data_IF_560799564847
#
_entry.id   IF_560799564847
#
_cell.length_a   1.000
_cell.length_b   1.000
_cell.length_c   1.000
_cell.angle_alpha   90.00
_cell.angle_beta   90.00
_cell.angle_gamma   90.00
#
_symmetry.space_group_name_H-M   'P 1'
#
loop_
_entity.id
_entity.type
_entity.pdbx_description
1 polymer ?
#
# COMPACT_ATOMS: atom_id res chain seq x y z
N UNK A 1 36.87 23.97 -14.42
CA UNK A 1 37.19 22.98 -15.35
C UNK A 1 36.44 21.82 -15.08
N UNK A 2 35.44 21.72 -16.19
CA UNK A 2 34.62 20.81 -16.38
C UNK A 2 33.87 19.52 -15.06
N UNK A 3 33.54 20.30 -14.53
CA UNK A 3 31.60 18.83 -13.61
C UNK A 3 31.25 18.18 -14.59
N UNK A 4 31.60 16.82 -14.50
CA UNK A 4 30.61 15.51 -15.42
C UNK A 4 29.97 15.19 -14.13
N UNK A 5 28.82 15.59 -14.47
CA UNK A 5 27.76 14.60 -13.83
C UNK A 5 27.25 13.84 -14.90
N UNK A 6 27.44 12.48 -14.39
CA UNK A 6 26.97 11.75 -14.72
C UNK A 6 24.99 11.55 -14.55
N UNK A 7 24.71 12.00 -15.38
CA UNK A 7 23.21 11.94 -15.33
C UNK A 7 22.84 10.35 -16.08
N UNK A 8 22.91 9.52 -15.27
CA UNK A 8 22.63 8.08 -15.92
C UNK A 8 20.70 8.34 -16.10
N UNK A 9 21.18 8.57 -17.17
CA UNK A 9 19.36 8.43 -18.44
C UNK A 9 19.58 6.71 -18.35
N UNK A 10 18.74 6.37 -17.42
CA UNK A 10 18.53 4.80 -17.88
C UNK A 10 17.10 4.27 -18.14
N UNK A 11 16.38 4.90 -18.69
CA UNK A 11 14.80 4.24 -19.60
C UNK A 11 15.21 2.99 -19.46
N UNK A 12 14.79 2.01 -18.27
CA UNK A 12 15.05 0.83 -18.30
C UNK A 12 14.06 0.10 -19.05
N UNK A 13 14.66 -0.95 -19.85
CA UNK A 13 13.30 -1.68 -20.84
C UNK A 13 12.66 -2.19 -19.91
N UNK A 14 11.31 -2.61 -19.99
CA UNK A 14 10.51 -3.46 -19.79
C UNK A 14 11.54 -4.74 -19.62
N UNK A 15 11.29 -6.06 -18.69
CA UNK A 15 11.62 -7.07 -18.83
C UNK A 15 10.61 -7.97 -19.21
N UNK A 16 11.68 -9.15 -20.02
CA UNK A 16 10.80 -10.06 -21.08
C UNK A 16 9.38 -10.22 -20.27
N UNK A 17 9.40 -10.47 -18.93
CA UNK A 17 8.36 -11.36 -18.28
C UNK A 17 7.31 -9.94 -18.18
N UNK A 18 7.96 -8.73 -17.75
CA UNK A 18 6.41 -7.81 -17.44
C UNK A 18 6.22 -7.34 -18.77
N UNK A 19 7.01 -6.97 -19.76
CA UNK A 19 6.03 -7.09 -21.08
C UNK A 19 5.41 -8.43 -21.44
N UNK A 20 5.52 -9.86 -21.44
CA UNK A 20 4.70 -10.95 -21.15
C UNK A 20 3.30 -10.91 -20.37
N UNK A 21 3.24 -9.93 -19.43
CA UNK A 21 2.21 -9.92 -18.69
C UNK A 21 1.45 -8.97 -18.96
N UNK A 22 1.64 -8.35 -19.84
CA UNK A 22 1.24 -6.82 -20.48
C UNK A 22 0.30 -7.65 -21.48
N UNK A 23 0.99 -8.74 -22.86
CA UNK A 23 0.47 -9.42 -23.41
C UNK A 23 -0.40 -11.00 -23.21
N UNK A 24 -0.30 -11.27 -21.69
CA UNK A 24 -1.51 -12.21 -21.03
C UNK A 24 -2.29 -10.96 -20.88
N UNK A 25 -2.33 -10.00 -20.74
CA UNK A 25 -3.48 -9.49 -19.87
C UNK A 25 -4.70 -9.11 -21.49
N UNK A 26 -4.43 -8.53 -22.01
CA UNK A 26 -4.60 -7.97 -23.30
C UNK A 26 -5.51 -9.60 -23.91
N UNK A 27 -4.41 -10.69 -23.81
CA UNK A 27 -5.27 -11.57 -25.18
C UNK A 27 -6.41 -12.80 -24.13
N UNK A 28 -6.37 -12.68 -22.63
CA UNK A 28 -7.50 -13.28 -21.71
C UNK A 28 -8.68 -12.57 -21.68
N UNK A 29 -8.40 -10.88 -21.69
CA UNK A 29 -9.50 -10.00 -22.24
C UNK A 29 -9.72 -10.33 -23.68
N UNK A 30 -9.10 -9.96 -24.00
CA UNK A 30 -10.06 -10.38 -25.75
C UNK A 30 -10.87 -11.89 -25.88
N UNK A 31 -9.95 -12.78 -24.90
CA UNK A 31 -10.73 -14.44 -25.04
C UNK A 31 -12.02 -14.25 -24.46
N UNK A 32 -12.25 -13.56 -23.71
CA UNK A 32 -13.56 -13.65 -23.25
C UNK A 32 -13.07 -13.92 -21.58
N UNK A 33 -12.22 -13.89 -21.19
CA UNK A 33 -12.27 -13.56 -19.74
C UNK A 33 -12.28 -12.39 -18.31
N UNK A 34 -12.78 -12.88 -17.22
CA UNK A 34 -13.08 -11.79 -16.94
C UNK A 34 -11.69 -10.74 -16.44
N UNK A 35 -11.98 -9.21 -16.71
CA UNK A 35 -10.60 -8.39 -16.65
C UNK A 35 -10.15 -8.62 -15.46
N UNK A 36 -10.51 -8.06 -13.94
CA UNK A 36 -9.94 -8.37 -12.69
C UNK A 36 -9.42 -9.67 -12.48
N UNK A 37 -9.68 -10.96 -12.96
CA UNK A 37 -8.89 -12.44 -13.07
C UNK A 37 -7.94 -12.29 -13.98
N UNK A 38 -7.95 -11.78 -15.36
CA UNK A 38 -6.90 -11.98 -15.94
C UNK A 38 -5.91 -11.08 -15.66
N UNK A 39 -6.39 -9.60 -14.66
CA UNK A 39 -5.36 -8.86 -13.99
C UNK A 39 -4.44 -9.46 -12.98
N UNK A 40 -5.17 -10.49 -12.46
CA UNK A 40 -4.10 -10.46 -10.65
C UNK A 40 -3.48 -11.76 -11.54
N UNK A 41 -3.98 -12.61 -12.81
CA UNK A 41 -2.48 -13.28 -13.19
C UNK A 41 -1.75 -12.54 -14.35
N UNK A 42 -1.81 -11.48 -14.63
CA UNK A 42 -0.54 -10.57 -15.06
C UNK A 42 0.18 -9.83 -13.94
N UNK A 43 -0.49 -9.48 -12.62
CA UNK A 43 0.53 -9.23 -11.66
C UNK A 43 1.44 -10.54 -10.88
N UNK A 44 1.23 -11.40 -11.25
CA UNK A 44 1.99 -12.75 -10.70
C UNK A 44 2.88 -12.84 -11.33
N UNK A 45 2.73 -12.72 -12.73
CA UNK A 45 3.74 -12.98 -13.82
C UNK A 45 4.59 -11.79 -14.11
N UNK A 46 4.38 -10.53 -13.05
CA UNK A 46 5.28 -8.91 -13.27
C UNK A 46 6.43 -8.78 -12.50
N UNK A 47 7.54 -8.69 -12.35
CA UNK A 47 8.45 -9.17 -12.24
C UNK A 47 9.61 -7.93 -11.70
N UNK A 48 9.35 -6.50 -12.28
CA UNK A 48 10.46 -5.55 -11.91
C UNK A 48 9.68 -5.26 -10.90
N UNK A 49 10.40 -4.65 -9.78
CA UNK A 49 10.06 -3.79 -8.61
C UNK A 49 9.81 -2.83 -8.84
N UNK A 50 10.44 -2.24 -9.50
CA UNK A 50 10.50 -0.39 -9.91
C UNK A 50 10.87 -0.43 -11.52
N UNK A 51 9.70 0.53 -12.14
CA UNK A 51 9.56 0.34 -13.61
C UNK A 51 9.78 2.33 -13.53
N UNK A 52 10.61 3.27 -14.46
CA UNK A 52 10.46 4.86 -15.15
C UNK A 52 9.52 4.47 -16.53
N UNK A 53 8.09 5.03 -16.23
CA UNK A 53 7.43 4.35 -17.25
C UNK A 53 7.02 6.36 -17.67
N UNK A 54 7.40 6.67 -18.64
CA UNK A 54 6.76 8.10 -19.04
C UNK A 54 7.03 9.38 -18.09
N UNK A 55 8.83 8.59 -17.55
CA UNK A 55 8.88 10.20 -16.72
C UNK A 55 8.41 10.12 -15.33
N UNK A 56 7.42 8.77 -14.90
CA UNK A 56 6.87 9.00 -13.88
C UNK A 56 7.57 7.35 -13.53
N UNK A 57 7.34 7.49 -11.61
CA UNK A 57 8.86 6.79 -11.16
C UNK A 57 7.33 5.40 -10.46
N UNK A 58 7.71 4.35 -10.88
CA UNK A 58 6.57 3.36 -10.14
C UNK A 58 7.41 2.17 -9.14
N UNK A 59 6.96 2.08 -7.83
CA UNK A 59 7.66 1.15 -7.23
C UNK A 59 6.61 0.29 -6.33
N UNK A 60 6.83 -0.29 -7.27
CA UNK A 60 5.55 -1.51 -7.19
C UNK A 60 6.10 -2.68 -5.82
N UNK A 61 7.52 -3.14 -5.50
CA UNK A 61 7.60 -3.29 -4.39
C UNK A 61 8.39 -2.38 -3.44
N UNK A 62 7.83 -2.59 -2.67
CA UNK A 62 8.64 -1.04 -0.85
C UNK A 62 9.24 -2.11 -0.29
N UNK A 63 10.60 -1.81 -0.11
CA UNK A 63 11.54 -2.47 0.42
C UNK A 63 12.34 -4.04 0.42
N UNK A 64 11.94 -4.22 -1.33
CA UNK A 64 11.61 -5.39 -1.20
C UNK A 64 10.56 -6.61 -0.89
N UNK A 65 9.67 -5.99 -0.37
CA UNK A 65 8.90 -7.04 0.80
C UNK A 65 7.23 -6.31 0.86
N UNK A 66 7.01 -5.59 0.56
CA UNK A 66 5.86 -5.08 0.36
C UNK A 66 5.20 -4.44 -1.22
N UNK A 67 4.42 -5.46 -1.21
CA UNK A 67 3.55 -5.25 -2.89
C UNK A 67 2.75 -4.39 -2.68
N UNK A 68 2.80 -2.92 -3.31
CA UNK A 68 1.68 -1.79 -3.33
C UNK A 68 1.22 -2.35 -4.91
N UNK A 69 -0.14 -3.46 -4.63
CA UNK A 69 -0.62 -4.04 -5.95
C UNK A 69 -1.41 -2.95 -6.79
N UNK A 70 -1.99 -2.30 -6.06
CA UNK A 70 -3.05 -1.16 -6.61
C UNK A 70 -1.94 -0.33 -7.58
N UNK A 71 -0.90 0.01 -7.42
CA UNK A 71 0.00 0.45 -8.01
C UNK A 71 0.40 0.13 -9.18
N UNK A 72 0.41 -1.32 -9.13
CA UNK A 72 0.93 -2.25 -10.61
C UNK A 72 -0.80 -2.52 -11.28
N UNK A 73 -2.00 -2.27 -10.74
CA UNK A 73 -2.83 -2.30 -11.36
C UNK A 73 -3.43 -1.40 -11.84
N UNK A 74 -3.21 0.37 -11.51
CA UNK A 74 -3.27 1.51 -11.98
C UNK A 74 -2.11 1.14 -13.65
N UNK A 75 -1.15 0.67 -13.57
CA UNK A 75 0.02 0.61 -14.58
C UNK A 75 -0.75 -0.62 -15.46
N UNK A 76 -1.23 -1.65 -15.18
CA UNK A 76 -1.85 -2.59 -16.34
C UNK A 76 -3.02 -2.47 -16.83
N UNK A 77 -3.65 -1.73 -16.19
CA UNK A 77 -5.22 -0.79 -16.39
C UNK A 77 -4.83 -0.25 -17.65
N UNK A 78 -3.73 0.40 -17.26
CA UNK A 78 -3.66 2.03 -18.61
C UNK A 78 -2.83 1.50 -19.46
N UNK A 79 -2.97 -0.34 -20.12
CA UNK A 79 -2.33 -0.56 -20.93
C UNK A 79 -3.40 -1.16 -21.75
N UNK A 80 -4.72 -1.49 -21.09
CA UNK A 80 -6.00 -2.11 -21.67
C UNK A 80 -7.03 -0.96 -21.61
N UNK A 81 -7.02 0.06 -21.66
CA UNK A 81 -8.12 1.39 -21.14
C UNK A 81 -9.00 1.03 -21.73
N UNK A 82 -8.83 1.08 -22.73
CA UNK A 82 -10.74 0.91 -24.14
C UNK A 82 -10.85 -0.47 -23.81
N UNK A 83 -10.20 -1.30 -23.06
CA UNK A 83 -10.91 -3.11 -23.06
C UNK A 83 -11.70 -2.93 -21.21
N UNK A 84 -12.04 -1.56 -21.01
CA UNK A 84 -12.40 -2.07 -19.65
C UNK A 84 -13.28 -1.39 -18.91
N UNK A 85 -14.52 -1.66 -17.86
CA UNK A 85 -15.63 -1.55 -17.96
C UNK A 85 -15.12 0.07 -17.21
N UNK A 86 -15.51 1.68 -17.06
CA UNK A 86 -14.90 2.31 -16.51
C UNK A 86 -15.11 2.64 -14.92
N UNK A 87 -16.27 2.68 -14.53
CA UNK A 87 -17.14 2.70 -13.46
C UNK A 87 -16.49 1.54 -12.94
N UNK A 88 -16.35 0.11 -12.98
CA UNK A 88 -15.83 -0.87 -12.55
C UNK A 88 -14.10 -0.75 -12.43
N UNK A 89 -13.15 -0.12 -12.65
CA UNK A 89 -11.92 0.18 -13.43
C UNK A 89 -11.61 1.37 -12.23
N UNK A 90 -12.63 2.22 -12.28
CA UNK A 90 -12.82 3.64 -11.30
C UNK A 90 -13.03 3.25 -9.88
N UNK A 91 -13.51 2.15 -9.51
CA UNK A 91 -14.20 1.42 -8.59
C UNK A 91 -12.85 0.59 -7.47
N UNK A 92 -12.04 -0.26 -8.38
CA UNK A 92 -10.54 -0.67 -8.23
C UNK A 92 -9.84 0.34 -7.98
N UNK A 93 -9.32 1.09 -8.57
CA UNK A 93 -8.11 2.04 -8.36
C UNK A 93 -8.04 3.44 -7.64
N UNK A 94 -9.45 3.90 -7.47
CA UNK A 94 -9.82 4.59 -5.96
C UNK A 94 -10.08 4.55 -5.07
N UNK A 95 -11.04 3.12 -4.79
CA UNK A 95 -11.82 2.81 -3.80
C UNK A 95 -11.04 1.00 -3.31
N UNK A 96 -10.43 0.87 -3.84
CA UNK A 96 -10.13 -0.70 -3.66
C UNK A 96 -11.04 -1.66 -3.83
N UNK A 97 -11.98 -1.26 -5.14
CA UNK A 97 -13.37 -2.14 -4.67
C UNK A 97 -13.55 -3.32 -5.77
N UNK A 98 -12.97 -4.73 -6.04
CA UNK A 98 -13.21 -5.25 -7.20
C UNK A 98 -14.34 -5.21 -7.72
N UNK A 99 -14.22 -5.69 -9.00
CA UNK A 99 -15.48 -5.62 -9.51
C UNK A 99 -16.41 -7.33 -9.25
N UNK A 100 -15.58 -8.49 -9.02
CA UNK A 100 -15.54 -9.85 -8.60
C UNK A 100 -15.11 -9.95 -7.38
N UNK A 101 -15.89 -10.47 -6.60
CA UNK A 101 -15.52 -11.19 -5.17
C UNK A 101 -15.30 -12.37 -5.51
N UNK A 102 -13.51 -12.80 -5.10
CA UNK A 102 -12.47 -13.67 -4.70
C UNK A 102 -12.14 -14.04 -3.23
N UNK A 103 -12.43 -15.13 -2.86
CA UNK A 103 -11.62 -15.40 -1.85
C UNK A 103 -10.38 -15.46 -1.65
N UNK A 104 -9.57 -15.63 -0.54
CA UNK A 104 -7.78 -15.46 -0.29
C UNK A 104 -7.24 -16.59 -0.76
N UNK A 105 -7.99 -17.76 -1.01
CA UNK A 105 -7.58 -18.80 -1.55
C UNK A 105 -6.76 -18.93 -3.38
N UNK A 106 -8.45 -18.41 -3.76
CA UNK A 106 -8.48 -18.01 -5.22
C UNK A 106 -7.38 -17.02 -5.61
N UNK A 107 -7.07 -15.85 -4.89
CA UNK A 107 -6.80 -14.36 -5.04
C UNK A 107 -4.91 -14.83 -5.01
N UNK A 108 -4.70 -16.23 -4.18
CA UNK A 108 -3.35 -16.24 -3.80
C UNK A 108 -3.43 -17.50 -5.11
N UNK A 109 -3.98 -18.40 -5.65
CA UNK A 109 -3.65 -19.02 -6.78
C UNK A 109 -3.35 -18.71 -7.89
N UNK A 110 -3.98 -17.15 -8.18
CA UNK A 110 -4.10 -16.25 -9.63
C UNK A 110 -2.58 -15.45 -9.30
N UNK A 111 -2.49 -14.64 -8.21
CA UNK A 111 -0.75 -13.57 -8.02
C UNK A 111 -0.04 -14.67 -7.69
N UNK A 112 -0.17 -15.93 -7.27
CA UNK A 112 1.08 -16.61 -6.30
C UNK A 112 1.23 -16.25 -5.52
N UNK A 113 1.93 -17.49 -4.38
CA UNK A 113 2.57 -17.25 -3.12
C UNK A 113 3.25 -16.16 -2.79
N UNK A 114 4.29 -16.18 -3.75
CA UNK A 114 5.31 -14.97 -3.12
C UNK A 114 4.58 -13.45 -3.25
N UNK A 115 3.81 -13.25 -4.47
CA UNK A 115 2.83 -12.31 -4.47
C UNK A 115 2.11 -12.24 -3.29
N UNK A 116 1.22 -12.91 -2.87
CA UNK A 116 0.71 -12.70 -1.69
C UNK A 116 0.99 -12.49 -0.79
N UNK A 117 2.11 -13.13 -0.27
CA UNK A 117 2.81 -12.73 0.82
C UNK A 117 3.54 -11.56 0.88
N UNK A 118 3.82 -11.01 -0.25
CA UNK A 118 4.57 -9.69 -0.26
C UNK A 118 3.18 -8.05 -0.57
N UNK A 119 1.81 -9.08 -0.90
CA UNK A 119 0.88 -8.15 -0.73
C UNK A 119 0.15 -8.36 0.93
N UNK A 120 -0.12 -9.24 1.95
CA UNK A 120 0.39 -9.21 3.12
C UNK A 120 1.36 -8.25 3.75
N UNK A 121 2.30 -8.53 3.31
CA UNK A 121 2.86 -7.17 4.20
C UNK A 121 2.85 -6.00 3.77
N UNK A 122 2.58 -5.42 2.25
CA UNK A 122 1.86 -4.24 2.14
C UNK A 122 0.35 -3.87 2.74
N UNK A 123 -0.53 -4.58 2.92
CA UNK A 123 -1.64 -4.30 3.72
C UNK A 123 -1.10 -4.42 5.56
N UNK A 124 -0.87 -5.15 5.99
CA UNK A 124 -0.28 -4.83 7.10
C UNK A 124 0.84 -3.52 7.37
N UNK A 125 2.17 -3.85 6.59
CA UNK A 125 2.81 -2.74 6.85
C UNK A 125 2.64 -1.35 6.06
N UNK A 126 2.01 -0.82 5.71
CA UNK A 126 1.09 0.30 5.18
C UNK A 126 -0.27 0.62 5.50
N UNK A 127 -1.11 -0.28 5.00
CA UNK A 127 -3.01 -0.12 5.27
C UNK A 127 -3.09 -0.03 6.68
N UNK A 128 -2.76 -1.12 7.68
CA UNK A 128 -3.02 -1.32 8.74
C UNK A 128 -2.48 -0.30 9.21
N UNK A 129 -1.07 -0.18 8.80
CA UNK A 129 -0.39 0.79 9.74
C UNK A 129 -0.62 2.68 9.72
N UNK A 130 -1.56 2.51 8.57
CA UNK A 130 -1.78 4.04 8.25
C UNK A 130 -3.36 3.96 8.90
N UNK A 131 -3.84 2.85 9.11
CA UNK A 131 -5.04 3.34 9.93
C UNK A 131 -5.15 2.95 11.76
N UNK A 132 -3.85 2.52 11.89
CA UNK A 132 -3.71 2.47 13.47
C UNK A 132 -3.46 3.94 14.22
N UNK A 133 -2.57 4.91 12.61
CA UNK A 133 -2.25 6.56 13.19
C UNK A 133 -3.54 7.03 12.93
N UNK A 134 -4.11 7.03 12.03
CA UNK A 134 -5.80 7.38 11.99
C UNK A 134 -6.56 7.10 13.08
N UNK A 135 -6.70 6.07 14.07
CA UNK A 135 -7.48 5.52 14.75
C UNK A 135 -6.93 6.28 16.25
N UNK A 136 -5.59 6.32 16.35
CA UNK A 136 -4.91 7.26 17.58
C UNK A 136 -5.13 8.58 17.34
N UNK A 137 -4.72 8.99 16.42
CA UNK A 137 -5.07 11.16 16.03
C UNK A 137 -6.87 11.24 16.38
N UNK A 138 -7.47 10.32 16.20
CA UNK A 138 -8.90 10.13 16.45
C UNK A 138 -9.23 10.49 17.80
N UNK A 139 -8.41 9.19 18.38
CA UNK A 139 -8.49 9.25 19.90
C UNK A 139 -8.02 10.84 20.65
N UNK A 140 -7.08 11.02 20.18
CA UNK A 140 -6.22 12.60 20.69
C UNK A 140 -7.32 13.62 20.28
N UNK A 141 -7.50 13.95 19.19
CA UNK A 141 -9.25 14.51 18.80
C UNK A 141 -9.94 14.89 20.08
N UNK A 142 -10.48 13.64 20.20
CA UNK A 142 -11.70 13.78 21.26
C UNK A 142 -11.28 14.28 22.32
N UNK A 143 -9.71 13.50 23.19
CA UNK A 143 -9.50 13.71 24.03
C UNK A 143 -9.15 15.66 24.37
N UNK A 144 -8.72 15.98 23.57
CA UNK A 144 -8.63 17.68 23.16
C UNK A 144 -9.88 18.34 23.34
N UNK A 145 -10.72 17.91 22.24
CA UNK A 145 -12.18 18.66 22.16
C UNK A 145 -12.87 18.53 23.98
N UNK A 146 -12.57 17.91 24.58
CA UNK A 146 -12.72 17.55 26.06
C UNK A 146 -12.62 19.05 26.74
N UNK A 147 -10.77 18.79 26.18
CA UNK A 147 -10.05 19.87 27.19
C UNK A 147 -10.14 21.93 26.39
N UNK A 148 -10.66 21.65 25.40
CA UNK A 148 -11.04 22.69 24.87
C UNK A 148 -9.55 23.50 24.27
N UNK A 149 -8.68 22.92 23.70
CA UNK A 149 -7.36 22.86 22.83
C UNK A 149 -7.73 22.08 21.66
N UNK A 150 -7.50 23.10 20.52
CA UNK A 150 -7.30 23.22 19.02
C UNK A 150 -5.96 23.41 18.35
N UNK A 151 -4.76 22.73 18.27
CA UNK A 151 -4.54 22.32 17.21
C UNK A 151 -4.16 21.12 16.70
N UNK A 152 -3.94 20.88 15.38
CA UNK A 152 -3.58 19.70 14.75
C UNK A 152 -2.44 19.30 14.43
N UNK A 153 -1.43 20.62 14.53
CA UNK A 153 0.01 20.11 14.93
C UNK A 153 0.26 19.15 15.79
N UNK A 154 0.05 19.58 17.02
CA UNK A 154 0.19 18.78 18.13
C UNK A 154 -0.53 17.56 18.11
N UNK A 155 -2.22 17.54 17.62
CA UNK A 155 -2.46 16.05 17.44
C UNK A 155 -1.91 14.38 16.62
N UNK A 156 -1.06 15.08 15.71
CA UNK A 156 -0.51 14.17 14.70
C UNK A 156 1.17 13.58 15.41
N UNK A 157 1.85 15.05 15.78
CA UNK A 157 2.65 14.13 16.62
C UNK A 157 2.67 13.84 18.03
N UNK A 158 1.43 14.07 18.68
CA UNK A 158 1.23 13.06 20.16
C UNK A 158 0.49 11.67 19.96
N UNK A 159 -0.18 11.57 18.22
CA UNK A 159 -0.48 10.00 17.87
C UNK A 159 0.84 9.53 17.78
N UNK A 160 1.88 9.64 17.06
CA UNK A 160 3.29 9.20 16.36
C UNK A 160 3.71 9.03 17.92
N UNK A 161 3.89 10.20 19.39
CA UNK A 161 4.54 9.60 20.32
C UNK A 161 3.75 8.53 20.88
N UNK A 162 2.29 8.36 21.25
CA UNK A 162 1.88 7.19 21.74
C UNK A 162 2.23 6.22 21.31
N UNK A 163 2.21 5.88 19.61
CA UNK A 163 2.39 4.21 19.27
C UNK A 163 3.83 4.07 19.27
N UNK A 164 4.93 5.38 18.51
CA UNK A 164 6.76 4.99 18.56
C UNK A 164 6.96 5.30 19.42
N UNK A 165 6.92 6.31 20.49
CA UNK A 165 7.66 6.59 21.25
C UNK A 165 8.32 8.27 20.65
N UNK A 166 8.07 8.51 19.61
CA UNK A 166 8.50 9.84 18.88
C UNK A 166 8.00 10.43 18.43
N UNK A 167 8.23 12.07 17.90
CA UNK A 167 7.29 12.68 17.15
C UNK A 167 7.48 12.15 15.53
N UNK A 168 6.73 12.40 14.89
CA UNK A 168 6.35 12.16 13.10
C UNK A 168 7.89 12.83 12.75
N UNK A 169 8.18 14.08 12.99
CA UNK A 169 9.49 14.81 12.38
C UNK A 169 10.85 14.14 12.52
N UNK A 170 10.83 13.34 13.79
CA UNK A 170 12.05 13.06 14.27
C UNK A 170 12.40 11.45 13.42
N UNK A 171 11.09 10.58 13.72
CA UNK A 171 11.16 9.65 12.79
C UNK A 171 11.46 9.08 11.27
N UNK A 172 10.49 10.50 10.64
CA UNK A 172 10.70 10.83 9.50
C UNK A 172 12.30 11.34 9.03
N UNK A 173 12.70 11.88 10.24
CA UNK A 173 14.19 12.31 9.36
C UNK A 173 14.90 11.23 9.37
N UNK A 174 14.74 10.06 10.45
CA UNK A 174 15.57 8.97 10.68
C UNK A 174 15.57 7.91 9.50
N UNK A 175 14.33 7.83 9.27
CA UNK A 175 13.71 6.95 7.93
C UNK A 175 14.76 7.74 6.96
N UNK A 176 14.61 8.82 6.38
CA UNK A 176 15.23 9.27 5.17
C UNK A 176 16.35 9.61 5.74
N UNK A 177 17.22 9.64 6.49
CA UNK A 177 18.76 9.44 6.69
C UNK A 177 18.90 7.72 6.57
N UNK A 178 18.23 6.93 6.88
CA UNK A 178 18.21 5.51 6.70
C UNK A 178 18.23 5.15 5.08
N UNK A 179 17.22 5.55 4.33
CA UNK A 179 17.17 5.17 2.78
C UNK A 179 17.64 6.12 1.84
N UNK A 180 18.93 6.75 2.46
CA UNK A 180 19.27 8.13 1.49
C UNK A 180 18.45 9.13 0.89
N UNK A 181 17.34 9.27 1.46
CA UNK A 181 16.07 10.52 0.83
C UNK A 181 16.71 12.19 1.56
N UNK A 182 16.73 13.12 0.31
CA UNK A 182 17.04 14.44 0.77
C UNK A 182 15.53 14.49 1.93
N UNK A 183 16.53 15.63 3.38
CA UNK A 183 15.54 16.10 4.18
C UNK A 183 14.80 17.37 3.40
N UNK A 184 14.25 17.08 2.74
CA UNK A 184 12.97 18.17 2.28
C UNK A 184 11.70 18.30 2.94
N UNK A 185 11.14 19.66 3.30
CA UNK A 185 10.02 19.71 3.88
C UNK A 185 8.70 19.13 3.15
N UNK A 186 8.47 18.47 1.90
CA UNK A 186 7.97 18.11 1.25
C UNK A 186 8.13 16.05 1.63
N UNK A 187 6.66 15.77 1.37
CA UNK A 187 7.11 14.25 0.93
C UNK A 187 6.00 13.42 -0.22
N UNK A 188 6.82 12.84 -0.99
CA UNK A 188 5.94 12.36 -2.24
C UNK A 188 5.16 11.47 -1.40
N UNK A 189 4.18 10.34 -2.17
CA UNK A 189 2.92 9.60 -1.71
C UNK A 189 3.62 8.44 -1.98
N UNK A 190 4.30 8.40 -3.10
CA UNK A 190 5.75 6.53 -3.11
C UNK A 190 6.48 6.82 -1.25
N UNK A 191 7.33 7.87 -1.07
CA UNK A 191 7.84 8.08 0.00
C UNK A 191 7.26 7.82 1.56
N UNK A 192 5.89 8.29 1.25
CA UNK A 192 4.79 8.26 2.33
C UNK A 192 4.29 6.95 2.44
N UNK A 193 4.32 6.13 1.80
CA UNK A 193 4.11 4.83 1.89
C UNK A 193 5.36 3.87 2.25
N UNK A 194 6.75 3.97 1.22
CA UNK A 194 7.70 3.65 2.53
C UNK A 194 8.04 3.58 3.49
N UNK A 195 7.61 4.98 4.25
CA UNK A 195 8.08 5.44 5.65
C UNK A 195 6.87 4.95 6.45
N UNK A 196 5.47 4.34 6.30
CA UNK A 196 4.55 3.77 6.76
C UNK A 196 5.16 2.33 7.02
N UNK A 197 6.14 1.43 5.98
CA UNK A 197 6.35 0.13 5.97
C UNK A 197 7.42 0.50 7.20
N UNK A 198 7.95 1.87 6.72
CA UNK A 198 9.17 1.70 7.80
C UNK A 198 8.72 1.85 9.23
N UNK A 199 8.10 2.41 9.28
CA UNK A 199 7.05 2.62 10.38
C UNK A 199 6.46 1.03 11.60
N UNK A 200 6.35 0.80 10.47
CA UNK A 200 5.59 -1.19 11.00
C UNK A 200 6.63 -1.71 11.10
N UNK A 201 7.92 -1.68 10.53
CA UNK A 201 9.34 -2.76 10.86
C UNK A 201 9.45 -1.63 12.34
N UNK A 202 9.72 -0.77 12.75
CA UNK A 202 10.05 0.04 13.42
C UNK A 202 9.38 -0.14 15.08
N UNK A 203 8.30 -0.44 14.50
CA UNK A 203 7.05 -0.90 15.97
C UNK A 203 7.66 -2.35 16.04
N UNK A 204 7.84 -3.40 15.35
CA UNK A 204 7.49 -4.75 15.08
C UNK A 204 8.92 -5.12 16.04
N UNK A 205 10.20 -4.27 16.01
CA UNK A 205 11.26 -4.26 16.57
C UNK A 205 11.47 -3.75 17.82
N UNK A 206 10.64 -2.83 18.26
CA UNK A 206 11.23 -1.72 19.05
C UNK A 206 9.96 -2.20 20.32
N UNK A 207 8.84 -2.89 20.34
CA UNK A 207 7.49 -3.00 21.14
C UNK A 207 7.39 -4.49 21.47
N UNK A 208 7.08 -4.58 22.17
CA UNK A 208 6.66 -5.55 22.98
C UNK A 208 5.61 -6.24 21.70
N UNK A 209 5.47 -7.75 22.01
CA UNK A 209 4.79 -8.53 20.84
C UNK A 209 3.50 -8.67 21.11
N UNK A 210 3.12 -8.56 22.57
CA UNK A 210 1.39 -8.13 22.70
C UNK A 210 1.12 -7.05 22.41
N UNK A 211 1.88 -5.73 22.54
CA UNK A 211 1.63 -4.21 22.45
C UNK A 211 1.02 -4.20 20.50
N UNK A 212 2.32 -4.82 20.13
CA UNK A 212 1.81 -5.00 18.47
C UNK A 212 0.71 -5.57 17.88
N UNK A 213 0.30 -6.53 18.31
CA UNK A 213 -0.69 -7.50 18.33
C UNK A 213 -1.97 -6.70 18.68
N UNK A 214 -2.08 -6.25 20.11
CA UNK A 214 -3.07 -5.41 20.35
C UNK A 214 -3.28 -3.85 19.88
N UNK A 215 -2.30 -3.76 19.40
CA UNK A 215 -2.55 -2.16 18.29
C UNK A 215 -2.97 -2.63 17.19
N UNK A 216 -2.29 -3.42 16.52
CA UNK A 216 -2.49 -4.08 15.34
C UNK A 216 -4.64 -4.49 14.93
N UNK A 217 -4.96 -5.61 16.11
CA UNK A 217 -6.45 -6.05 16.58
C UNK A 217 -7.05 -4.26 15.94
N UNK A 218 -6.80 -3.29 16.96
CA UNK A 218 -7.56 -1.86 17.19
C UNK A 218 -7.56 -1.33 16.09
N UNK A 219 -6.42 -1.32 15.20
CA UNK A 219 -6.52 -0.35 13.63
C UNK A 219 -7.39 -2.03 12.76
N UNK A 220 -7.21 -2.82 12.86
CA UNK A 220 -8.04 -3.73 12.10
C UNK A 220 -9.51 -3.51 12.35
N UNK A 221 -9.73 -3.13 13.63
CA UNK A 221 -11.56 -2.93 13.94
C UNK A 221 -11.83 -1.94 13.17
N UNK A 222 -10.60 -0.82 13.67
CA UNK A 222 -10.84 0.66 12.74
C UNK A 222 -11.39 0.51 11.38
N UNK A 223 -10.84 0.05 10.65
CA UNK A 223 -10.44 -0.20 8.82
C UNK A 223 -11.77 -0.63 8.85
N UNK A 224 -12.21 -1.75 9.89
CA UNK A 224 -14.02 -2.28 9.66
C UNK A 224 -14.87 -1.55 9.86
N UNK A 225 -14.43 -0.66 10.83
CA UNK A 225 -15.75 0.93 10.57
C UNK A 225 -15.74 1.55 9.62
N UNK A 226 -14.52 1.80 9.50
CA UNK A 226 -14.28 3.02 8.14
C UNK A 226 -15.37 2.79 7.09
N UNK A 227 -14.92 1.40 6.41
CA UNK A 227 -15.08 0.36 5.49
C UNK A 227 -16.58 0.49 5.46
N UNK A 228 -17.75 -0.28 6.95
CA UNK A 228 -18.77 -0.16 7.00
C UNK A 228 -19.35 1.32 6.63
N UNK A 229 -18.93 2.42 7.47
CA UNK A 229 -19.61 3.50 7.52
C UNK A 229 -19.19 4.44 6.09
N UNK A 230 -18.11 3.80 5.23
CA UNK A 230 -18.01 4.71 3.77
C UNK A 230 -18.42 3.98 3.30
N UNK A 231 -19.14 2.82 2.89
CA UNK A 231 -19.38 2.28 2.19
C UNK A 231 -18.51 1.48 0.91
N UNK A 232 -17.22 1.60 1.14
CA UNK A 232 -16.13 1.71 0.50
C UNK A 232 -14.57 1.41 1.07
N UNK A 233 -14.45 0.26 0.78
CA UNK A 233 -12.80 -0.59 0.50
C UNK A 233 -13.49 -2.35 1.01
N UNK A 234 -12.65 -2.58 0.06
CA UNK A 234 -12.10 -4.38 0.05
C UNK A 234 -11.31 -4.62 0.07
N UNK A 235 -10.42 -5.11 1.20
CA UNK A 235 -9.12 -5.92 1.11
C UNK A 235 -9.28 -7.14 0.03
N UNK A 236 -7.98 -7.43 -0.95
CA UNK A 236 -8.00 -8.61 -1.77
C UNK A 236 -8.31 -9.77 -0.73
N UNK A 237 -8.27 -9.49 0.57
CA UNK A 237 -8.65 -10.73 1.36
C UNK A 237 -10.03 -10.35 2.61
N UNK A 238 -10.99 -9.66 1.89
CA UNK A 238 -11.93 -9.31 3.08
C UNK A 238 -12.11 -10.42 4.53
N UNK A 239 -12.22 -11.59 4.03
CA UNK A 239 -12.90 -12.68 4.58
C UNK A 239 -12.37 -13.09 5.34
N UNK A 240 -11.13 -13.48 5.87
CA UNK A 240 -10.33 -13.89 6.79
C UNK A 240 -10.52 -13.00 7.63
N UNK A 241 -10.42 -11.64 7.93
CA UNK A 241 -10.19 -10.53 8.83
C UNK A 241 -11.62 -10.73 9.18
N UNK A 242 -13.06 -10.98 8.68
CA UNK A 242 -14.49 -10.91 9.46
C UNK A 242 -14.24 -12.39 10.19
N UNK A 243 -13.73 -13.42 9.78
CA UNK A 243 -14.02 -14.51 10.13
C UNK A 243 -12.97 -14.44 11.52
N UNK A 244 -13.52 -13.97 12.66
CA UNK A 244 -12.55 -14.70 13.79
C UNK A 244 -12.59 -16.04 13.99
N UNK A 245 -12.00 -16.79 13.29
CA UNK A 245 -12.24 -18.46 13.46
C UNK A 245 -11.67 -18.57 15.52
N UNK A 246 -12.49 -18.66 16.21
CA UNK A 246 -12.16 -19.55 17.54
C UNK A 246 -11.47 -20.72 16.51
N UNK A 247 -10.36 -21.09 17.42
CA UNK A 247 -10.03 -22.48 17.81
C UNK A 247 -10.59 -22.55 19.23
#
# INVERSE_FOLDING_TARGET
MKVASEQATSSKSLLASDAEAIRHLEQEIAGGRHWYVALLEAMGMWSSAIEDHQGRIYRYLIAGEAFDWLLLAERLCGTVDDLLPVDEKEALLFYARPPLKLNPEEVRALIGQSKYNQYLNYFYGVTVEGAMIMAVEEEVLKERRVSGFNNDSDVNNEAYRRIYGESRQVLLKCFRKEAGYPQLRSITLAEMKEFSYWLFKYRVEQCERAKVASDTRKALEYLKRQWAHKGIFSVLAAEDLAAGRRH
#
